data_IF_078760121133
#
_entry.id   IF_078760121133
#
_cell.length_a   1.000
_cell.length_b   1.000
_cell.length_c   1.000
_cell.angle_alpha   90.00
_cell.angle_beta   90.00
_cell.angle_gamma   90.00
#
_symmetry.space_group_name_H-M   'P 1'
#
loop_
_entity.id
_entity.type
_entity.pdbx_description
1 polymer ?
#
# COMPACT_ATOMS: atom_id res chain seq x y z
N UNK A 1 22.30 24.73 11.92
CA UNK A 1 21.05 25.41 12.12
C UNK A 1 20.16 25.23 10.46
N UNK A 2 19.23 24.69 11.09
CA UNK A 2 18.15 23.89 9.85
C UNK A 2 17.56 24.67 9.21
N UNK A 3 18.33 24.47 7.85
CA UNK A 3 17.96 25.47 6.17
C UNK A 3 16.35 25.41 6.29
N UNK A 4 15.99 24.11 6.42
CA UNK A 4 14.58 23.43 6.38
C UNK A 4 13.47 24.28 7.19
N UNK A 5 13.74 24.82 8.06
CA UNK A 5 13.01 25.83 9.17
C UNK A 5 13.06 26.79 8.18
N UNK A 6 13.82 27.49 8.33
CA UNK A 6 14.11 28.86 7.38
C UNK A 6 13.51 29.50 6.01
N UNK A 7 13.36 28.41 5.35
CA UNK A 7 12.72 28.33 4.04
C UNK A 7 11.29 27.82 4.18
N UNK A 8 10.11 27.40 5.37
CA UNK A 8 9.09 27.44 5.27
C UNK A 8 8.59 28.39 6.24
N UNK A 9 9.87 29.17 7.25
CA UNK A 9 8.89 30.87 7.77
C UNK A 9 8.44 31.94 7.05
N UNK A 10 9.14 31.92 5.82
CA UNK A 10 8.94 33.27 4.71
C UNK A 10 7.89 33.11 4.06
N UNK A 11 7.09 32.01 3.74
CA UNK A 11 5.86 32.15 2.94
C UNK A 11 4.53 32.10 3.56
N UNK A 12 3.87 32.63 2.84
CA UNK A 12 2.82 33.29 3.13
C UNK A 12 1.92 32.01 2.63
N UNK A 13 0.65 32.17 3.21
CA UNK A 13 -0.27 30.62 3.00
C UNK A 13 -1.37 31.25 1.73
N UNK A 14 -0.50 31.70 0.55
CA UNK A 14 -1.34 31.89 -0.55
C UNK A 14 -0.65 31.75 -1.67
N UNK A 15 0.14 30.80 -1.86
CA UNK A 15 1.39 31.10 -2.93
C UNK A 15 0.46 29.89 -3.75
N UNK A 16 0.14 30.19 -4.84
CA UNK A 16 -0.18 29.72 -6.29
C UNK A 16 0.06 28.48 -6.30
N UNK A 17 -0.90 27.27 -6.29
CA UNK A 17 -0.51 25.85 -6.66
C UNK A 17 0.73 25.80 -7.55
N UNK A 18 0.94 26.78 -8.92
CA UNK A 18 1.79 26.41 -9.69
C UNK A 18 2.94 26.73 -9.10
N UNK A 19 3.25 27.95 -8.66
CA UNK A 19 4.84 28.22 -7.42
C UNK A 19 5.30 27.28 -6.36
N UNK A 20 4.46 26.79 -6.11
CA UNK A 20 4.59 24.96 -5.25
C UNK A 20 5.71 24.38 -6.30
N UNK A 21 4.45 23.65 -7.08
CA UNK A 21 5.06 23.06 -7.82
C UNK A 21 6.25 23.44 -8.50
N UNK A 22 6.84 24.28 -8.94
CA UNK A 22 8.21 25.05 -9.54
C UNK A 22 8.81 24.78 -7.95
N UNK A 23 8.70 25.09 -7.00
CA UNK A 23 9.35 24.79 -5.62
C UNK A 23 9.47 23.51 -5.25
N UNK A 24 8.66 22.73 -5.64
CA UNK A 24 8.71 21.30 -5.56
C UNK A 24 9.88 20.85 -5.97
N UNK A 25 9.68 21.10 -7.64
CA UNK A 25 10.92 20.72 -8.53
C UNK A 25 12.26 21.07 -8.05
N UNK A 26 12.54 22.47 -7.49
CA UNK A 26 13.80 22.87 -7.42
C UNK A 26 14.48 21.92 -6.22
N UNK A 27 13.59 21.60 -5.39
CA UNK A 27 14.18 21.03 -3.87
C UNK A 27 14.59 19.56 -4.33
N UNK A 28 13.71 18.42 -5.36
CA UNK A 28 13.58 17.39 -5.35
C UNK A 28 15.23 17.27 -6.37
N UNK A 29 15.80 18.56 -7.09
CA UNK A 29 16.86 18.61 -7.97
C UNK A 29 18.17 18.90 -6.94
N UNK A 30 17.79 19.15 -5.82
CA UNK A 30 18.55 20.08 -5.34
C UNK A 30 19.22 18.88 -3.50
N UNK A 31 17.93 17.59 -3.65
CA UNK A 31 18.13 16.53 -2.90
C UNK A 31 17.43 15.06 -3.94
N UNK A 32 18.52 14.83 -4.26
CA UNK A 32 18.35 13.97 -4.80
C UNK A 32 18.12 12.90 -4.08
N UNK A 33 16.88 12.17 -4.39
CA UNK A 33 16.39 11.09 -3.55
C UNK A 33 17.09 9.62 -3.75
N UNK A 34 17.92 8.71 -3.02
CA UNK A 34 17.43 7.85 -2.98
C UNK A 34 17.02 6.85 -3.75
N UNK A 35 17.62 5.67 -4.52
CA UNK A 35 16.18 4.59 -4.53
C UNK A 35 15.17 3.92 -3.34
N UNK A 36 14.62 4.56 -3.20
CA UNK A 36 13.50 3.90 -1.53
C UNK A 36 12.59 4.08 -1.98
N UNK A 37 11.71 3.12 -1.68
CA UNK A 37 10.16 3.03 -1.60
C UNK A 37 9.92 3.27 -0.15
N UNK A 38 8.78 3.75 -0.01
CA UNK A 38 7.52 3.80 1.19
C UNK A 38 6.17 3.20 0.99
N UNK A 39 6.00 2.38 2.04
CA UNK A 39 4.35 2.17 1.48
C UNK A 39 3.93 3.06 2.54
N UNK A 40 2.76 3.93 2.05
CA UNK A 40 1.69 4.08 2.60
C UNK A 40 0.55 3.77 3.49
N UNK A 41 -0.23 3.60 3.81
CA UNK A 41 -0.97 3.15 4.73
C UNK A 41 -2.05 3.78 5.68
N UNK A 42 -3.66 3.33 5.55
CA UNK A 42 -4.12 3.94 7.02
C UNK A 42 -4.86 2.51 7.25
N UNK A 43 -4.63 2.99 8.63
CA UNK A 43 -5.06 1.42 9.60
C UNK A 43 -6.51 1.82 10.42
N UNK A 44 -7.24 1.10 11.13
CA UNK A 44 -8.06 1.09 12.21
C UNK A 44 -8.39 -0.29 12.90
N UNK A 45 -7.75 -0.59 14.12
CA UNK A 45 -8.23 -1.85 14.75
C UNK A 45 -7.24 -3.16 13.78
N UNK A 46 -5.97 -3.29 13.29
CA UNK A 46 -5.46 -4.24 12.55
C UNK A 46 -4.57 -5.09 13.23
N UNK A 47 -4.97 -5.13 14.67
CA UNK A 47 -3.74 -5.60 15.89
C UNK A 47 -3.73 -7.25 15.93
N UNK A 48 -4.22 -7.52 14.68
CA UNK A 48 -4.52 -9.22 14.54
C UNK A 48 -3.43 -9.57 13.58
N UNK A 49 -3.05 -8.82 12.81
CA UNK A 49 -2.34 -9.14 11.40
C UNK A 49 -1.04 -8.47 11.16
N UNK A 50 -1.38 -6.72 11.77
CA UNK A 50 -0.31 -5.41 11.22
C UNK A 50 1.33 -5.75 11.48
N UNK A 51 1.74 -6.20 12.75
CA UNK A 51 2.80 -6.74 12.77
C UNK A 51 3.48 -8.02 11.70
N UNK A 52 2.91 -9.00 11.48
CA UNK A 52 3.35 -9.40 10.38
C UNK A 52 3.15 -8.50 8.75
N UNK A 53 2.35 -7.68 8.98
CA UNK A 53 2.26 -6.98 7.56
C UNK A 53 3.65 -6.12 7.47
N UNK A 54 3.33 -5.68 8.68
CA UNK A 54 5.16 -4.27 8.65
C UNK A 54 5.99 -5.75 8.41
N UNK A 55 6.24 -6.60 9.02
CA UNK A 55 7.50 -7.63 8.66
C UNK A 55 7.75 -8.14 7.56
N UNK A 56 6.62 -8.88 6.68
CA UNK A 56 6.57 -9.06 5.60
C UNK A 56 7.21 -8.15 4.45
N UNK A 57 6.76 -6.65 4.94
CA UNK A 57 7.41 -5.82 3.48
C UNK A 57 8.59 -5.22 3.97
N UNK A 58 9.01 -5.39 5.60
CA UNK A 58 10.82 -5.65 5.91
C UNK A 58 11.80 -6.45 5.35
N UNK A 59 10.77 -7.68 4.92
CA UNK A 59 11.54 -9.11 4.36
C UNK A 59 11.37 -8.87 2.62
N UNK A 60 10.50 -8.05 2.05
CA UNK A 60 10.23 -8.09 0.74
C UNK A 60 11.51 -6.62 0.28
N UNK A 61 11.91 -5.85 1.29
CA UNK A 61 13.02 -4.96 0.76
C UNK A 61 12.11 -3.43 0.87
N UNK A 62 10.82 -3.31 1.43
CA UNK A 62 10.72 -1.60 1.15
C UNK A 62 11.52 -0.90 2.34
N UNK A 63 11.56 0.24 2.52
CA UNK A 63 12.56 0.79 3.13
C UNK A 63 11.99 1.81 4.45
N UNK A 64 10.41 2.02 4.59
CA UNK A 64 9.75 2.64 5.74
C UNK A 64 7.73 2.09 4.98
N UNK A 65 7.81 2.40 6.10
CA UNK A 65 6.23 2.45 6.27
C UNK A 65 5.27 3.50 7.02
N UNK A 66 5.01 4.75 6.06
CA UNK A 66 4.04 5.65 6.60
C UNK A 66 2.48 5.30 6.82
N UNK A 67 2.77 5.31 8.39
CA UNK A 67 1.51 4.47 9.07
C UNK A 67 0.38 5.41 9.40
N UNK A 68 -0.87 5.75 9.09
CA UNK A 68 -1.66 6.49 9.45
C UNK A 68 -2.93 5.94 10.59
N UNK A 69 -2.71 5.98 11.84
CA UNK A 69 -3.79 5.43 12.54
C UNK A 69 -5.30 5.99 13.12
N UNK A 70 -6.55 5.30 12.24
CA UNK A 70 -7.65 6.09 12.26
C UNK A 70 -8.38 6.27 13.66
N UNK A 71 -8.07 6.36 14.59
CA UNK A 71 -8.54 6.11 15.71
C UNK A 71 -8.65 4.47 16.02
N UNK A 72 -7.56 3.98 16.29
CA UNK A 72 -7.66 2.81 16.46
C UNK A 72 -7.97 2.46 17.90
N UNK A 73 -8.58 1.36 18.55
CA UNK A 73 -8.88 1.27 19.81
C UNK A 73 -8.57 -0.31 20.44
N UNK A 74 -7.82 -0.85 19.56
CA UNK A 74 -6.83 -1.85 19.85
C UNK A 74 -5.69 -1.88 20.61
N UNK A 75 -4.35 -2.88 20.76
CA UNK A 75 -3.10 -2.48 21.22
C UNK A 75 -2.75 -2.63 19.51
N UNK A 76 -2.56 -2.74 18.48
CA UNK A 76 -2.18 -1.74 17.46
C UNK A 76 -0.84 -0.88 17.73
N UNK A 77 -0.96 -0.42 18.05
CA UNK A 77 0.49 0.62 18.25
C UNK A 77 1.57 0.10 18.92
N UNK A 78 0.92 -0.66 20.10
CA UNK A 78 1.76 -1.64 21.08
C UNK A 78 2.58 -2.56 20.44
N UNK A 79 2.00 -2.81 19.28
CA UNK A 79 2.35 -4.40 18.87
C UNK A 79 3.36 -3.66 17.63
N UNK A 80 3.63 -2.14 17.14
CA UNK A 80 4.51 -2.22 15.95
C UNK A 80 5.36 -1.26 16.17
N UNK A 81 4.95 -0.89 17.82
CA UNK A 81 6.26 0.10 18.80
C UNK A 81 7.63 -0.06 18.46
N UNK A 82 8.15 -1.36 18.58
CA UNK A 82 9.65 -1.83 17.84
C UNK A 82 9.99 -0.87 16.78
N UNK A 83 9.14 -1.24 15.36
CA UNK A 83 9.52 -0.91 14.38
C UNK A 83 9.33 0.49 14.08
N UNK A 84 8.45 1.32 14.98
CA UNK A 84 8.32 2.62 15.38
C UNK A 84 9.39 3.14 16.07
N UNK A 85 10.06 2.53 16.66
CA UNK A 85 11.24 3.19 17.62
C UNK A 85 12.52 3.09 16.61
N UNK A 86 12.81 2.12 15.91
CA UNK A 86 14.04 1.74 14.98
C UNK A 86 13.13 2.77 13.47
N UNK A 87 12.52 3.54 13.26
CA UNK A 87 12.64 4.57 12.37
C UNK A 87 11.81 4.25 10.91
N UNK A 88 11.56 2.58 11.51
CA UNK A 88 10.96 1.72 9.92
C UNK A 88 9.48 2.08 10.22
N UNK A 89 8.79 2.04 10.74
CA UNK A 89 7.60 2.71 10.74
C UNK A 89 7.56 4.00 11.16
N UNK A 90 6.86 4.98 9.95
CA UNK A 90 6.32 6.13 10.45
C UNK A 90 4.99 6.49 10.55
N UNK A 91 4.93 6.44 12.11
CA UNK A 91 3.75 6.41 12.50
C UNK A 91 2.85 7.82 12.68
N UNK A 92 1.71 7.85 12.41
CA UNK A 92 0.94 9.48 12.22
C UNK A 92 -0.66 9.02 12.91
N UNK A 93 -1.21 9.88 13.93
CA UNK A 93 -2.29 9.43 14.50
C UNK A 93 -3.07 10.68 13.24
N UNK A 94 -4.60 9.54 12.75
CA UNK A 94 -5.27 10.69 11.94
C UNK A 94 -6.60 10.77 12.39
N UNK A 95 -7.56 11.76 12.69
CA UNK A 95 -8.69 11.23 13.73
C UNK A 95 -9.83 11.81 12.79
N UNK A 96 -11.10 10.83 12.90
CA UNK A 96 -11.93 11.19 12.43
C UNK A 96 -13.19 10.34 11.16
N UNK A 97 -14.08 10.40 10.66
CA UNK A 97 -14.49 9.50 9.70
C UNK A 97 -13.92 9.39 7.63
N UNK A 98 -13.41 8.46 7.34
CA UNK A 98 -13.28 8.58 5.74
C UNK A 98 -12.01 9.70 5.34
N UNK A 99 -11.11 9.20 6.61
CA UNK A 99 -9.73 9.52 6.29
C UNK A 99 -8.91 9.34 5.29
N UNK A 100 -9.57 7.90 4.47
CA UNK A 100 -8.70 7.12 3.71
C UNK A 100 -7.78 8.16 2.90
N UNK A 101 -8.48 9.18 2.63
CA UNK A 101 -7.74 10.14 0.86
C UNK A 101 -7.22 11.44 1.82
N UNK A 102 -7.09 11.38 2.82
CA UNK A 102 -6.88 12.53 3.41
C UNK A 102 -5.19 12.19 4.16
N UNK A 103 -5.46 10.90 4.60
CA UNK A 103 -3.63 10.36 4.82
C UNK A 103 -3.16 10.15 3.63
N UNK A 104 -3.54 9.69 2.78
CA UNK A 104 -2.87 9.68 0.98
C UNK A 104 -2.46 10.64 0.89
N UNK A 105 -2.76 12.09 1.19
CA UNK A 105 -2.49 13.11 0.31
C UNK A 105 -1.61 13.74 1.67
N UNK A 106 -2.18 14.10 2.89
CA UNK A 106 -1.22 13.74 4.29
C UNK A 106 0.18 13.67 3.76
N UNK A 107 0.41 12.13 3.62
CA UNK A 107 1.64 11.41 2.82
C UNK A 107 2.28 11.93 1.81
N UNK A 108 1.58 12.59 0.94
CA UNK A 108 2.28 13.27 -0.34
C UNK A 108 2.93 14.47 0.48
N UNK A 109 2.36 15.29 1.10
CA UNK A 109 2.33 16.42 1.25
C UNK A 109 3.57 16.66 2.35
N UNK A 110 3.56 15.23 2.86
CA UNK A 110 4.65 15.46 4.66
C UNK A 110 6.45 14.64 3.66
N UNK A 111 6.10 13.60 2.59
CA UNK A 111 7.33 12.72 2.18
C UNK A 111 7.76 12.87 0.83
N UNK A 112 6.92 13.46 -0.52
CA UNK A 112 7.47 13.39 -1.22
C UNK A 112 8.79 13.91 -1.84
N UNK A 113 9.21 14.44 -0.92
CA UNK A 113 11.15 15.20 -0.99
C UNK A 113 12.17 13.50 -0.28
N UNK A 114 11.32 12.70 0.56
CA UNK A 114 11.80 11.95 1.04
C UNK A 114 12.31 10.22 0.57
N UNK A 115 10.98 10.13 -0.57
CA UNK A 115 11.08 8.82 -1.14
C UNK A 115 10.75 9.41 -2.55
N UNK A 116 11.58 8.00 -3.03
CA UNK A 116 11.70 7.98 -4.62
C UNK A 116 10.30 7.39 -5.32
N UNK A 117 9.97 6.58 -4.38
CA UNK A 117 8.37 5.67 -5.10
C UNK A 117 7.61 5.74 -3.41
N UNK A 118 6.58 5.60 -3.80
CA UNK A 118 5.57 5.52 -2.37
C UNK A 118 4.43 4.42 -3.47
N UNK A 119 3.82 3.05 -2.12
CA UNK A 119 3.07 2.44 -2.95
C UNK A 119 1.65 2.74 -1.84
N UNK A 120 0.63 2.96 -2.42
CA UNK A 120 -0.18 3.18 -1.32
C UNK A 120 -1.14 2.06 -1.39
N UNK A 121 -1.26 1.36 -0.33
CA UNK A 121 -2.00 0.19 -0.39
C UNK A 121 -2.17 0.19 1.12
N UNK A 122 -3.60 -1.16 1.72
CA UNK A 122 -4.33 -1.29 2.61
C UNK A 122 -3.64 -2.17 3.48
N UNK A 123 -3.83 -2.09 4.79
CA UNK A 123 -3.28 -3.56 5.98
C UNK A 123 -3.56 -4.62 5.62
N UNK A 124 -4.82 -5.20 4.48
CA UNK A 124 -4.28 -6.32 4.21
C UNK A 124 -4.18 -7.04 2.80
N UNK A 125 -3.05 -6.11 2.33
CA UNK A 125 -2.47 -6.18 1.16
C UNK A 125 -0.93 -6.43 1.14
N UNK A 126 -0.67 -7.07 0.48
CA UNK A 126 0.79 -7.54 0.77
C UNK A 126 1.61 -7.82 -0.67
N UNK A 127 1.96 -6.53 -1.00
CA UNK A 127 2.68 -5.92 -2.38
C UNK A 127 4.37 -7.04 -2.00
N UNK A 128 4.57 -7.64 -3.51
CA UNK A 128 5.78 -8.52 -3.23
C UNK A 128 6.17 -8.58 -4.60
N UNK A 129 7.34 -9.31 -5.48
CA UNK A 129 7.63 -9.47 -7.01
C UNK A 129 7.21 -10.68 -7.05
N UNK A 130 6.77 -10.97 -8.14
CA UNK A 130 6.22 -12.14 -8.73
C UNK A 130 6.95 -13.18 -8.43
N UNK A 131 8.63 -12.57 -9.13
CA UNK A 131 9.56 -13.71 -8.98
C UNK A 131 10.17 -13.71 -8.05
N UNK A 132 10.76 -14.66 -6.86
CA UNK A 132 11.26 -14.78 -5.70
C UNK A 132 12.58 -14.43 -5.72
N UNK A 133 13.41 -14.09 -6.97
CA UNK A 133 14.50 -13.91 -7.31
C UNK A 133 14.97 -12.26 -7.17
N UNK A 134 13.52 -11.57 -7.84
CA UNK A 134 13.35 -10.26 -7.86
C UNK A 134 13.71 -9.11 -6.66
N UNK A 135 14.44 -8.31 -6.94
CA UNK A 135 14.16 -6.82 -6.09
C UNK A 135 13.59 -6.42 -6.03
N UNK A 136 12.48 -6.08 -5.41
CA UNK A 136 11.46 -4.74 -5.68
C UNK A 136 11.20 -3.34 -6.57
N UNK A 137 12.66 -2.76 -5.95
CA UNK A 137 13.29 -1.51 -6.20
C UNK A 137 13.49 -1.65 -7.78
N UNK A 138 14.41 -2.97 -8.23
CA UNK A 138 15.02 -3.27 -9.62
C UNK A 138 13.62 -3.55 -10.70
N UNK A 139 12.83 -3.99 -9.85
CA UNK A 139 11.56 -4.40 -11.16
C UNK A 139 10.86 -2.93 -10.96
N UNK A 140 10.63 -2.31 -10.18
CA UNK A 140 9.93 -1.06 -9.80
C UNK A 140 10.70 -0.06 -11.29
N UNK A 141 11.83 0.36 -10.94
CA UNK A 141 12.88 0.76 -11.64
C UNK A 141 12.77 0.51 -13.11
N UNK A 142 13.14 -0.58 -13.66
CA UNK A 142 13.18 -1.53 -14.40
C UNK A 142 11.62 -1.02 -15.48
N UNK A 143 10.22 -1.63 -14.89
CA UNK A 143 8.87 -0.61 -15.31
C UNK A 143 8.94 1.02 -15.16
N UNK A 144 9.32 1.76 -14.79
CA UNK A 144 9.80 3.07 -15.08
C UNK A 144 10.38 3.55 -16.40
N UNK A 145 11.25 2.51 -16.09
CA UNK A 145 12.15 2.98 -17.86
C UNK A 145 11.62 2.92 -18.75
N UNK A 146 10.16 1.88 -18.75
CA UNK A 146 9.89 1.68 -19.95
C UNK A 146 8.99 2.81 -21.01
N UNK A 147 8.44 3.68 -20.24
CA UNK A 147 7.79 4.80 -20.28
C UNK A 147 8.53 6.15 -19.46
N UNK A 148 9.22 7.28 -19.89
CA UNK A 148 9.76 8.62 -19.02
C UNK A 148 8.09 9.24 -18.38
N UNK A 149 7.09 9.70 -19.38
CA UNK A 149 5.52 9.62 -18.60
C UNK A 149 5.21 9.11 -17.40
N UNK A 150 5.69 8.07 -17.14
CA UNK A 150 5.12 7.08 -15.84
C UNK A 150 4.96 7.79 -14.74
N UNK A 151 3.85 8.56 -14.54
CA UNK A 151 4.01 8.95 -12.77
C UNK A 151 3.91 8.14 -11.67
N UNK A 152 3.25 6.84 -12.19
CA UNK A 152 2.85 5.52 -11.92
C UNK A 152 2.75 4.35 -12.37
N UNK A 153 2.84 3.19 -11.66
CA UNK A 153 2.69 1.93 -11.88
C UNK A 153 1.30 1.31 -10.75
N UNK A 154 0.49 0.44 -11.46
CA UNK A 154 -0.29 0.20 -11.30
C UNK A 154 -0.33 -1.40 -11.55
N UNK A 155 -0.61 -1.79 -9.97
CA UNK A 155 -0.04 -3.74 -9.71
C UNK A 155 -1.27 -4.09 -8.87
N UNK A 156 -1.60 -5.15 -9.30
CA UNK A 156 -3.06 -5.89 -9.52
C UNK A 156 -3.42 -6.73 -8.57
N UNK A 157 -4.64 -6.58 -8.07
CA UNK A 157 -4.66 -8.02 -6.82
C UNK A 157 -5.22 -9.13 -7.42
N UNK A 158 -4.26 -10.16 -6.33
CA UNK A 158 -4.50 -11.38 -6.36
C UNK A 158 -5.05 -11.59 -4.91
N UNK A 159 -7.05 -11.74 -5.68
CA UNK A 159 -7.70 -11.09 -4.29
C UNK A 159 -8.20 -12.71 -3.63
N UNK A 160 -7.85 -13.30 -2.38
CA UNK A 160 -7.44 -14.55 -1.68
C UNK A 160 -8.95 -14.66 -1.00
N UNK A 161 -9.34 -15.83 -0.81
CA UNK A 161 -10.57 -16.18 -0.10
C UNK A 161 -10.05 -16.74 1.60
N UNK A 162 -11.16 -17.00 2.05
CA UNK A 162 -11.21 -17.60 3.79
C UNK A 162 -10.28 -19.39 3.59
N UNK A 163 -9.79 -19.76 2.67
CA UNK A 163 -8.96 -20.86 2.37
C UNK A 163 -10.05 -22.18 3.01
N UNK A 164 -10.99 -21.91 3.92
CA UNK A 164 -11.94 -22.34 4.44
C UNK A 164 -12.13 -22.70 5.83
N UNK A 165 -11.24 -21.50 6.16
CA UNK A 165 -11.45 -20.87 7.77
C UNK A 165 -12.80 -20.17 8.37
N UNK A 166 -13.16 -20.74 8.85
CA UNK A 166 -14.35 -20.16 9.87
C UNK A 166 -14.22 -19.06 10.91
N UNK A 167 -13.12 -19.69 11.54
CA UNK A 167 -12.41 -18.95 12.79
C UNK A 167 -10.97 -18.81 12.43
N UNK A 168 -10.54 -17.86 13.68
CA UNK A 168 -9.45 -16.91 12.64
C UNK A 168 -7.88 -18.16 13.19
N UNK A 169 -7.14 -18.32 12.05
CA UNK A 169 -6.45 -19.39 12.65
C UNK A 169 -5.35 -19.39 13.22
N UNK A 170 -4.63 -20.05 14.11
CA UNK A 170 -3.34 -19.30 14.30
C UNK A 170 -1.75 -19.47 13.25
N UNK A 171 -1.08 -18.64 13.64
CA UNK A 171 0.40 -18.50 12.36
C UNK A 171 0.28 -17.11 11.50
N UNK A 172 0.76 -16.96 10.70
CA UNK A 172 1.03 -16.03 9.94
C UNK A 172 -0.52 -16.52 8.65
N UNK A 173 -0.62 -14.85 8.57
CA UNK A 173 -1.65 -14.24 7.18
C UNK A 173 -1.54 -15.30 5.88
N UNK A 174 -0.01 -15.38 5.86
CA UNK A 174 0.62 -15.94 4.35
C UNK A 174 0.87 -17.81 4.48
N UNK A 175 0.53 -18.30 5.92
CA UNK A 175 0.29 -19.54 5.95
C UNK A 175 -0.94 -20.17 5.64
N UNK A 176 -1.66 -19.38 6.12
CA UNK A 176 -3.61 -19.66 6.30
C UNK A 176 -4.05 -19.73 5.49
N UNK A 177 -4.14 -18.10 4.43
CA UNK A 177 -4.57 -18.40 3.65
C UNK A 177 -4.21 -18.25 2.19
N UNK A 178 -4.30 -19.35 1.68
CA UNK A 178 -3.13 -19.63 0.48
C UNK A 178 -4.53 -20.35 -0.69
N UNK A 179 -5.58 -19.72 -0.65
CA UNK A 179 -6.85 -19.85 -1.60
C UNK A 179 -7.01 -18.78 -1.98
N UNK A 180 -7.03 -18.68 -3.85
CA UNK A 180 -7.14 -17.10 -4.38
C UNK A 180 -8.35 -17.36 -5.69
N UNK A 181 -8.84 -16.41 -5.83
CA UNK A 181 -9.20 -15.93 -7.26
C UNK A 181 -8.45 -16.78 -8.67
N UNK A 182 -9.06 -17.34 -9.02
CA UNK A 182 -8.60 -17.25 -10.77
C UNK A 182 -8.42 -16.12 -11.77
N UNK A 183 -7.17 -16.25 -12.28
CA UNK A 183 -7.22 -14.77 -13.00
C UNK A 183 -6.65 -15.75 -14.65
N UNK A 184 -7.46 -15.01 -15.97
CA UNK A 184 -8.28 -13.70 -15.56
C UNK A 184 -9.70 -14.29 -14.68
N UNK A 185 -10.84 -13.14 -15.02
CA UNK A 185 -11.85 -13.69 -14.60
C UNK A 185 -12.40 -13.48 -12.84
N UNK A 186 -11.62 -13.77 -12.05
CA UNK A 186 -11.39 -13.51 -10.83
C UNK A 186 -12.54 -12.06 -9.98
N UNK A 187 -13.52 -12.17 -9.33
CA UNK A 187 -13.91 -10.74 -8.83
C UNK A 187 -12.60 -10.06 -8.35
N UNK A 188 -12.55 -9.00 -8.77
CA UNK A 188 -11.71 -7.99 -7.87
C UNK A 188 -10.21 -7.98 -8.85
N UNK A 189 -9.81 -8.98 -9.26
CA UNK A 189 -8.36 -8.87 -9.89
C UNK A 189 -8.31 -7.98 -10.68
N UNK A 190 -9.02 -7.54 -11.38
CA UNK A 190 -8.46 -6.16 -12.23
C UNK A 190 -8.80 -4.70 -11.59
N UNK A 191 -8.85 -4.82 -10.31
CA UNK A 191 -8.61 -3.93 -9.40
C UNK A 191 -7.28 -3.41 -9.62
N UNK A 192 -6.81 -2.52 -9.46
CA UNK A 192 -5.08 -2.02 -8.79
C UNK A 192 -5.03 -1.15 -7.93
N UNK A 193 -3.44 -1.47 -6.95
CA UNK A 193 -3.12 -0.27 -6.47
C UNK A 193 -1.79 0.40 -6.75
N UNK A 194 -1.41 1.74 -6.86
CA UNK A 194 -0.55 2.38 -7.22
C UNK A 194 0.77 2.58 -6.41
N UNK A 195 2.10 2.79 -7.52
CA UNK A 195 3.38 2.75 -6.68
C UNK A 195 3.45 4.13 -7.61
N UNK A 196 3.89 5.00 -7.49
CA UNK A 196 3.46 6.59 -8.01
C UNK A 196 5.11 7.11 -7.76
N UNK A 197 5.97 7.72 -8.30
CA UNK A 197 6.54 8.89 -8.03
C UNK A 197 6.07 10.32 -7.80
N UNK A 198 6.08 10.56 -6.12
CA UNK A 198 5.27 11.18 -5.63
C UNK A 198 5.07 12.67 -5.49
N UNK A 199 6.64 12.95 -6.63
CA UNK A 199 6.80 14.34 -7.07
C UNK A 199 6.19 14.86 -8.49
N UNK A 200 5.49 13.86 -9.26
CA UNK A 200 4.49 13.35 -10.61
C UNK A 200 2.85 13.67 -9.95
N UNK A 201 2.98 13.11 -8.78
CA UNK A 201 1.29 13.13 -7.93
C UNK A 201 0.73 14.90 -7.43
N UNK A 202 -0.40 15.29 -8.11
CA UNK A 202 -1.40 16.24 -8.10
C UNK A 202 -1.34 15.80 -6.03
N UNK A 203 -2.82 15.25 -6.01
CA UNK A 203 -3.78 14.92 -4.96
C UNK A 203 -4.06 12.72 -5.61
N UNK A 204 -4.88 12.54 -4.42
CA UNK A 204 -5.33 11.17 -4.38
C UNK A 204 -6.94 11.79 -4.72
N UNK A 205 -7.82 11.92 -5.08
CA UNK A 205 -9.31 11.89 -5.28
C UNK A 205 -9.98 10.03 -5.17
N UNK A 206 -9.11 9.27 -5.66
CA UNK A 206 -9.31 7.98 -5.65
C UNK A 206 -8.80 6.97 -4.72
N UNK A 207 -8.92 5.95 -3.92
CA UNK A 207 -7.90 5.18 -3.34
C UNK A 207 -6.93 4.75 -4.11
N UNK A 208 -7.31 4.09 -5.05
CA UNK A 208 -6.76 3.59 -6.33
C UNK A 208 -5.79 3.84 -7.04
N UNK A 209 -6.20 5.19 -7.14
CA UNK A 209 -5.23 6.14 -8.27
C UNK A 209 -5.45 7.51 -8.25
N UNK A 210 -3.93 8.17 -8.22
CA UNK A 210 -4.01 9.32 -8.02
C UNK A 210 -4.24 10.42 -9.29
N UNK A 211 -4.34 11.29 -9.29
CA UNK A 211 -4.42 12.66 -10.08
C UNK A 211 -2.92 12.91 -10.28
N UNK A 212 -2.51 12.61 -11.70
CA UNK A 212 -0.67 13.09 -11.52
C UNK A 212 -1.18 14.37 -12.80
N UNK A 213 0.43 14.83 -12.22
CA UNK A 213 0.24 16.66 -13.00
C UNK A 213 0.99 16.03 -14.82
N UNK A 214 0.57 17.02 -15.12
CA UNK A 214 -0.16 17.05 -16.85
C UNK A 214 1.45 16.24 -17.51
N UNK A 215 0.81 15.03 -18.24
CA UNK A 215 1.63 14.82 -19.13
C UNK A 215 1.82 13.55 -18.65
N UNK A 216 1.45 13.08 -17.28
CA UNK A 216 2.00 12.23 -16.48
C UNK A 216 1.12 11.13 -16.78
N UNK A 217 1.16 9.43 -16.31
CA UNK A 217 -0.22 9.41 -15.82
C UNK A 217 0.42 7.54 -15.50
N UNK A 218 -0.53 6.38 -15.18
CA UNK A 218 -0.55 5.66 -14.71
C UNK A 218 0.23 4.47 -15.97
N UNK A 219 0.74 3.36 -15.50
CA UNK A 219 1.60 2.17 -16.87
C UNK A 219 0.97 0.98 -16.06
N UNK A 220 0.86 -0.06 -16.65
CA UNK A 220 1.11 -1.35 -16.34
C UNK A 220 2.68 -1.75 -16.01
N UNK A 221 2.88 -2.93 -15.30
CA UNK A 221 4.40 -3.42 -14.82
C UNK A 221 5.14 -3.46 -16.73
N UNK A 222 4.46 -3.66 -17.54
CA UNK A 222 4.59 -4.21 -19.12
C UNK A 222 4.85 -2.48 -19.90
N UNK A 223 4.74 -1.61 -19.00
CA UNK A 223 4.95 0.06 -19.71
C UNK A 223 3.63 0.54 -20.51
N UNK A 224 2.42 -0.93 -20.27
CA UNK A 224 1.35 0.28 -21.10
C UNK A 224 0.00 0.78 -20.25
N UNK A 225 -0.30 2.03 -21.03
CA UNK A 225 -1.06 2.82 -20.38
C UNK A 225 -2.63 2.44 -19.47
N UNK A 226 -2.39 2.51 -17.77
CA UNK A 226 -3.48 2.39 -17.36
C UNK A 226 -4.23 3.68 -17.29
N UNK A 227 -5.53 4.28 -17.71
CA UNK A 227 -6.35 5.73 -17.60
C UNK A 227 -7.02 5.72 -16.51
N UNK A 228 -7.49 4.27 -15.87
CA UNK A 228 -8.42 4.27 -14.31
C UNK A 228 -7.64 3.24 -13.29
N UNK A 229 -8.18 2.95 -12.13
CA UNK A 229 -8.30 2.37 -10.88
C UNK A 229 -8.66 0.99 -11.07
N UNK A 230 -8.44 0.73 -12.78
CA UNK A 230 -8.61 -0.80 -13.43
C UNK A 230 -7.74 -1.01 -14.27
N UNK A 231 -7.18 -2.19 -14.49
CA UNK A 231 -5.97 -2.80 -15.55
C UNK A 231 -6.41 -4.48 -15.71
N UNK A 232 -6.56 -5.11 -16.89
CA UNK A 232 -7.46 -6.14 -16.94
C UNK A 232 -5.58 -7.01 -17.47
N UNK A 233 -6.35 -8.13 -16.69
CA UNK A 233 -4.60 -8.99 -16.58
C UNK A 233 -5.16 -10.80 -16.65
N UNK A 234 -4.30 -11.55 -17.60
CA UNK A 234 -4.44 -12.78 -18.13
C UNK A 234 -3.66 -13.60 -17.18
N UNK A 235 -2.14 -12.82 -16.48
CA UNK A 235 -1.46 -13.23 -15.42
C UNK A 235 -0.73 -12.38 -14.70
N UNK A 236 -0.37 -12.60 -13.60
CA UNK A 236 0.87 -11.83 -12.63
C UNK A 236 2.37 -11.35 -13.06
N UNK A 237 2.85 -10.39 -14.00
CA UNK A 237 3.96 -10.23 -13.90
C UNK A 237 4.14 -9.33 -13.02
N UNK A 238 6.20 -9.26 -13.29
CA UNK A 238 7.00 -8.43 -12.52
C UNK A 238 6.36 -8.08 -10.79
N UNK A 239 5.51 -7.33 -10.51
CA UNK A 239 4.61 -7.52 -9.23
C UNK A 239 3.35 -7.84 -8.93
N UNK A 240 2.91 -8.13 -8.04
CA UNK A 240 1.13 -8.09 -7.36
C UNK A 240 1.46 -7.78 -5.84
N UNK A 241 0.10 -7.95 -5.53
CA UNK A 241 -0.62 -7.28 -4.29
C UNK A 241 -1.23 -8.72 -4.04
N UNK A 242 -1.22 -9.32 -3.34
CA UNK A 242 -1.82 -10.57 -2.27
C UNK A 242 -2.86 -9.67 -1.56
N UNK A 243 -4.25 -9.58 -1.59
CA UNK A 243 -5.54 -8.89 -1.26
C UNK A 243 -6.25 -9.85 0.02
N UNK A 244 -5.88 -10.31 1.51
CA UNK A 244 -6.24 -10.92 2.43
C UNK A 244 -7.65 -10.14 2.57
N UNK A 245 -9.10 -10.14 1.55
CA UNK A 245 -9.91 -9.09 1.85
C UNK A 245 -10.73 -10.27 2.69
N UNK A 246 -10.90 -11.33 2.69
CA UNK A 246 -11.92 -12.10 3.25
C UNK A 246 -11.72 -12.40 4.72
N UNK A 247 -10.70 -12.57 4.73
CA UNK A 247 -10.24 -13.61 6.16
C UNK A 247 -10.73 -15.15 6.52
N UNK A 248 -10.70 -15.47 7.92
CA UNK A 248 -11.73 -16.30 7.96
C UNK A 248 -13.34 -15.29 7.97
N UNK A 249 -14.21 -15.76 8.52
CA UNK A 249 -15.96 -15.72 8.33
C UNK A 249 -16.13 -15.23 9.42
N UNK A 250 -15.66 -15.36 10.81
CA UNK A 250 -15.49 -14.87 12.08
C UNK A 250 -15.02 -13.41 12.16
N UNK A 251 -13.57 -13.06 11.51
CA UNK A 251 -13.16 -12.13 11.48
C UNK A 251 -14.10 -11.17 10.67
N UNK A 252 -15.08 -11.37 9.21
CA UNK A 252 -15.47 -11.07 8.67
C UNK A 252 -16.53 -10.07 9.04
N UNK A 253 -16.89 -11.19 10.23
CA UNK A 253 -17.98 -10.73 10.50
C UNK A 253 -17.98 -9.34 11.91
N UNK A 254 -16.95 -9.49 12.74
CA UNK A 254 -16.16 -8.64 13.54
C UNK A 254 -16.20 -7.53 12.72
N UNK A 255 -15.29 -7.29 11.33
CA UNK A 255 -14.93 -6.46 10.90
C UNK A 255 -16.09 -5.15 10.45
N UNK A 256 -16.96 -6.18 9.87
CA UNK A 256 -18.47 -5.16 10.09
C UNK A 256 -18.94 -4.59 10.55
N UNK A 257 -18.71 -4.43 12.12
CA UNK A 257 -19.25 -3.85 13.19
C UNK A 257 -18.26 -2.34 13.49
N UNK A 258 -17.13 -2.71 12.87
CA UNK A 258 -16.30 -1.59 12.78
C UNK A 258 -16.53 0.02 11.74
N UNK A 259 -17.25 -0.92 10.54
CA UNK A 259 -17.04 0.27 9.43
C UNK A 259 -15.65 0.65 8.39
N UNK A 260 -15.84 1.45 7.69
CA UNK A 260 -14.96 1.37 7.06
C UNK A 260 -14.10 2.73 6.70
N UNK A 261 -13.00 2.60 6.21
CA UNK A 261 -12.16 3.74 6.43
C UNK A 261 -12.29 5.05 5.08
N UNK A 262 -13.74 4.54 4.28
CA UNK A 262 -13.42 5.23 2.99
C UNK A 262 -15.24 6.00 3.09
N UNK A 263 -15.56 5.27 4.35
CA UNK A 263 -16.82 5.52 4.72
C UNK A 263 -18.17 4.71 3.99
N UNK A 264 -17.99 3.43 3.18
CA UNK A 264 -18.66 2.99 2.76
C UNK A 264 -19.44 2.17 3.19
N UNK A 265 -20.85 1.82 3.24
CA UNK A 265 -21.99 1.21 3.95
C UNK A 265 -21.03 0.02 4.50
N UNK A 266 -21.60 -0.65 5.68
CA UNK A 266 -21.33 -2.19 6.54
C UNK A 266 -20.91 -3.18 5.95
N UNK A 267 -19.85 -3.86 5.56
CA UNK A 267 -19.86 -4.80 4.57
C UNK A 267 -20.74 -5.94 4.82
N UNK A 268 -21.58 -6.56 4.07
CA UNK A 268 -22.73 -7.96 4.69
C UNK A 268 -22.14 -9.15 4.70
N UNK A 269 -22.67 -10.23 4.73
CA UNK A 269 -22.42 -11.21 4.57
C UNK A 269 -22.51 -11.87 3.09
N UNK A 270 -23.39 -11.46 2.31
CA UNK A 270 -23.61 -11.73 1.05
C UNK A 270 -21.88 -11.31 0.21
N UNK A 271 -21.64 -10.34 0.70
CA UNK A 271 -20.20 -9.62 0.07
C UNK A 271 -18.92 -10.47 0.29
N UNK A 272 -19.36 -11.53 2.01
CA UNK A 272 -18.27 -12.16 2.47
C UNK A 272 -18.30 -13.27 0.98
N UNK A 273 -19.61 -14.16 0.64
CA UNK A 273 -19.65 -15.14 0.12
C UNK A 273 -19.29 -14.99 -1.72
N UNK A 274 -19.58 -13.66 -1.93
CA UNK A 274 -18.93 -13.00 -3.28
C UNK A 274 -17.80 -12.87 -3.67
N UNK A 275 -16.33 -12.45 -2.64
CA UNK A 275 -15.58 -12.15 -2.38
C UNK A 275 -14.47 -13.77 -1.84
N UNK A 276 -15.44 -14.58 -1.25
CA UNK A 276 -14.61 -15.60 -0.69
C UNK A 276 -14.01 -17.16 -1.89
N UNK A 277 -13.53 -16.20 -3.13
CA UNK A 277 -12.91 -17.02 -3.66
C UNK A 277 -11.84 -18.47 -3.49
N UNK A 278 -11.99 -19.52 -3.55
CA UNK A 278 -10.95 -20.44 -3.23
C UNK A 278 -10.70 -21.41 -4.49
N UNK A 279 -10.58 -21.04 -5.58
CA UNK A 279 -10.43 -21.37 -6.86
C UNK A 279 -8.78 -22.21 -7.35
N UNK A 280 -7.84 -21.35 -6.36
CA UNK A 280 -6.46 -21.81 -7.20
C UNK A 280 -5.73 -21.86 -5.79
N UNK A 281 -5.47 -22.94 -5.32
CA UNK A 281 -3.92 -22.63 -4.28
C UNK A 281 -2.58 -21.62 -4.47
N UNK A 282 -2.49 -21.25 -4.19
CA UNK A 282 -1.09 -20.24 -4.35
C UNK A 282 -0.35 -19.73 -3.06
N UNK A 283 1.02 -20.83 -2.91
CA UNK A 283 1.73 -20.23 -1.95
C UNK A 283 2.76 -19.06 -1.80
N UNK A 284 3.07 -18.39 -3.35
CA UNK A 284 3.76 -17.55 -3.35
C UNK A 284 4.24 -16.95 -2.81
N UNK A 285 3.65 -16.07 -1.31
CA UNK A 285 4.22 -15.31 -0.04
C UNK A 285 4.99 -15.81 0.64
N UNK A 286 4.70 -17.45 0.78
CA UNK A 286 5.59 -18.19 1.37
C UNK A 286 7.12 -18.07 1.13
N UNK A 287 7.42 -17.41 0.76
CA UNK A 287 8.87 -17.44 0.15
C UNK A 287 9.20 -16.80 0.81
N UNK A 288 8.73 -15.82 1.48
CA UNK A 288 8.84 -14.55 2.36
C UNK A 288 8.79 -15.11 3.93
N UNK A 289 8.36 -16.30 4.00
CA UNK A 289 8.14 -16.94 5.80
C UNK A 289 9.37 -16.79 6.50
N UNK A 290 10.34 -17.46 6.19
CA UNK A 290 11.52 -17.51 7.37
C UNK A 290 12.05 -16.42 7.42
N UNK A 291 12.09 -15.00 6.69
CA UNK A 291 12.53 -14.09 6.75
C UNK A 291 11.63 -13.30 7.68
N UNK A 292 10.17 -13.34 7.44
CA UNK A 292 9.34 -12.69 8.15
C UNK A 292 9.19 -13.29 9.95
N UNK A 293 9.44 -14.69 9.92
CA UNK A 293 9.53 -15.39 10.85
C UNK A 293 10.68 -14.84 12.27
N UNK A 294 11.92 -14.34 11.10
CA UNK A 294 13.25 -13.87 11.61
C UNK A 294 13.21 -12.54 11.87
N UNK A 295 12.21 -11.77 11.12
CA UNK A 295 11.89 -10.11 11.92
C UNK A 295 11.54 -10.17 13.02
N UNK A 296 9.75 -11.26 13.05
CA UNK A 296 8.91 -11.37 14.47
C UNK A 296 9.34 -11.76 14.99
N UNK A 297 10.60 -12.36 15.27
CA UNK A 297 11.59 -12.95 16.79
C UNK A 297 12.56 -12.06 16.79
N UNK A 298 12.81 -10.56 16.49
CA UNK A 298 13.73 -9.68 16.65
C UNK A 298 13.25 -8.67 17.87
N UNK A 299 11.64 -9.36 17.46
CA UNK A 299 10.61 -8.04 18.73
C UNK A 299 9.58 -8.54 19.26
#
# INVERSE_FOLDING_TARGET
>A
MDIKKILLSFFPYRLCISTMGKLRSIISELYPKEASLAIVAIAKNESDYIKEWVAFHKAVGVDNIILFDNDSTDNMKEIIDPFIQQGYVLYHAINGKAQHLNAYNEALRRYTYKFRYMAFIDCDEYLFPVNKNDNIIAVIKKAFSQNKNAGGIGVNWAMYGSSGHVTKPQGLCIENFVWRAKTPGGKGVNVIKTICKPDLVVQFNHPHYPVYKSGNYCISIDGKSIPKWRNEITDYIGLRINHYFTKSKDQWIIRRQMGTSDGSPNRTLEEFYNHNNNDIKDTSALYYREQVLSILNQY
#
